data_IF_166745826665
#
_entry.id   IF_166745826665
#
_cell.length_a   1.000
_cell.length_b   1.000
_cell.length_c   1.000
_cell.angle_alpha   90.00
_cell.angle_beta   90.00
_cell.angle_gamma   90.00
#
_symmetry.space_group_name_H-M   'P 1'
#
loop_
_entity.id
_entity.type
_entity.pdbx_description
1 polymer ?
#
# COMPACT_ATOMS: atom_id res chain seq x y z
N UNK A 1 9.89 21.23 15.76
CA UNK A 1 10.45 20.92 17.31
C UNK A 1 12.06 20.40 16.85
N UNK A 2 13.15 21.21 17.29
CA UNK A 2 14.88 20.66 17.35
C UNK A 2 14.79 20.01 18.38
N UNK A 3 14.19 18.53 18.41
CA UNK A 3 14.28 17.79 19.84
C UNK A 3 13.30 16.45 20.23
N UNK A 4 13.26 16.16 18.52
CA UNK A 4 12.37 14.84 18.76
C UNK A 4 13.51 14.04 19.42
N UNK A 5 13.14 13.09 19.84
CA UNK A 5 14.43 11.77 20.85
C UNK A 5 14.35 11.14 19.68
N UNK A 6 13.95 11.16 18.12
CA UNK A 6 14.18 10.12 17.06
C UNK A 6 15.47 10.64 16.43
N UNK A 7 16.08 11.93 16.51
CA UNK A 7 17.46 12.73 15.89
C UNK A 7 18.42 12.45 16.95
N UNK A 8 18.78 11.98 18.20
CA UNK A 8 19.56 11.34 18.99
C UNK A 8 20.23 10.54 18.29
N UNK A 9 19.02 9.24 19.03
CA UNK A 9 18.78 7.70 17.88
C UNK A 9 19.76 7.86 16.55
N UNK A 10 19.53 8.28 16.01
CA UNK A 10 19.70 8.85 14.24
C UNK A 10 20.69 9.03 14.34
N UNK A 11 21.34 10.10 14.87
CA UNK A 11 23.31 10.34 15.24
C UNK A 11 24.15 9.65 15.41
N UNK A 12 23.39 8.56 16.88
CA UNK A 12 24.33 7.28 17.19
C UNK A 12 24.33 6.09 16.07
N UNK A 13 23.00 5.89 14.91
CA UNK A 13 23.02 5.09 13.92
C UNK A 13 23.98 5.58 12.88
N UNK A 14 23.71 6.86 12.62
CA UNK A 14 24.87 7.61 11.63
C UNK A 14 26.25 7.27 11.89
N UNK A 15 26.21 7.21 13.03
CA UNK A 15 27.71 7.52 13.65
C UNK A 15 27.97 6.10 13.39
N UNK A 16 27.44 5.07 14.20
CA UNK A 16 27.82 3.50 14.20
C UNK A 16 27.76 3.00 13.16
N UNK A 17 27.41 3.91 11.58
CA UNK A 17 27.43 3.18 9.74
C UNK A 17 26.51 2.14 9.89
N UNK A 18 25.53 2.75 10.47
CA UNK A 18 23.86 1.71 10.19
C UNK A 18 22.84 2.78 9.32
N UNK A 19 22.49 1.93 8.94
CA UNK A 19 21.52 2.59 7.44
C UNK A 19 20.48 3.36 8.56
N UNK A 20 20.23 4.50 7.87
CA UNK A 20 19.10 5.30 8.93
C UNK A 20 18.44 6.03 6.93
N UNK A 21 17.23 5.94 7.66
CA UNK A 21 16.02 6.06 6.19
C UNK A 21 15.11 7.39 6.89
N UNK A 22 14.68 8.19 5.42
CA UNK A 22 13.81 9.01 5.88
C UNK A 22 13.01 9.46 4.76
N UNK A 23 11.59 9.33 4.95
CA UNK A 23 10.70 9.79 4.10
C UNK A 23 10.60 11.58 3.97
N UNK A 24 10.67 11.78 2.22
CA UNK A 24 10.81 13.38 1.75
C UNK A 24 9.19 14.12 2.24
N UNK A 25 9.26 15.00 2.97
CA UNK A 25 7.92 15.92 2.91
C UNK A 25 8.21 17.45 2.53
N UNK A 26 6.80 18.16 2.60
CA UNK A 26 6.44 19.06 1.95
C UNK A 26 7.23 20.61 2.76
N UNK A 27 8.17 20.94 1.86
CA UNK A 27 9.27 21.97 2.66
C UNK A 27 8.53 23.06 3.63
N UNK A 28 7.35 23.10 3.41
CA UNK A 28 6.25 23.84 4.27
C UNK A 28 6.05 23.94 5.33
N UNK A 29 6.16 22.22 5.50
CA UNK A 29 5.68 21.75 7.02
C UNK A 29 6.58 21.67 7.79
N UNK A 30 6.67 22.35 8.78
CA UNK A 30 7.96 22.27 10.46
C UNK A 30 8.16 21.06 10.73
N UNK A 31 7.92 20.44 10.37
CA UNK A 31 7.80 18.88 11.34
C UNK A 31 9.32 18.07 10.27
N UNK A 32 8.89 18.53 9.11
CA UNK A 32 9.97 17.91 7.84
C UNK A 32 11.36 18.72 7.98
N UNK A 33 11.09 19.14 8.93
CA UNK A 33 13.07 19.98 8.66
C UNK A 33 13.73 18.80 9.26
N UNK A 34 13.46 18.51 10.63
CA UNK A 34 14.39 17.17 10.87
C UNK A 34 14.64 16.16 9.98
N UNK A 35 13.72 15.20 8.86
CA UNK A 35 13.55 14.14 8.10
C UNK A 35 14.64 14.92 6.97
N UNK A 36 14.35 16.48 6.78
CA UNK A 36 15.66 16.98 5.78
C UNK A 36 16.65 17.09 5.96
N UNK A 37 16.73 17.50 7.39
CA UNK A 37 18.61 17.19 7.82
C UNK A 37 19.27 16.11 7.89
N UNK A 38 18.45 14.59 8.43
CA UNK A 38 18.62 13.43 8.14
C UNK A 38 18.95 13.16 6.72
N UNK A 39 18.34 13.49 5.94
CA UNK A 39 18.67 13.25 4.45
C UNK A 39 20.10 14.03 3.94
N UNK A 40 20.56 15.24 4.37
CA UNK A 40 21.29 16.04 4.03
C UNK A 40 22.76 15.19 5.12
N UNK A 41 22.70 14.72 6.21
CA UNK A 41 23.34 13.89 6.71
C UNK A 41 23.63 12.32 6.49
N UNK A 42 23.14 12.21 5.30
CA UNK A 42 23.43 10.73 4.58
C UNK A 42 22.33 9.68 4.91
N UNK A 43 21.56 10.31 5.50
CA UNK A 43 20.34 9.04 5.41
C UNK A 43 19.73 8.53 4.17
N UNK A 44 19.06 7.68 4.04
CA UNK A 44 18.85 7.00 2.24
C UNK A 44 17.02 7.74 2.57
N UNK A 45 17.00 8.23 1.34
CA UNK A 45 15.55 8.90 0.50
C UNK A 45 14.75 7.26 0.77
N UNK A 46 13.50 7.27 1.16
CA UNK A 46 12.57 6.54 0.86
C UNK A 46 11.59 6.75 0.39
N UNK A 47 10.79 6.28 -0.87
CA UNK A 47 9.49 6.55 -1.14
C UNK A 47 8.45 5.95 -1.31
N UNK A 48 8.71 4.33 -1.02
CA UNK A 48 7.99 3.07 -1.04
C UNK A 48 8.98 2.21 0.16
N UNK A 49 7.94 0.81 0.31
CA UNK A 49 8.86 -0.24 1.10
C UNK A 49 9.65 -0.62 0.64
N UNK A 50 9.60 -0.98 -0.31
CA UNK A 50 10.70 -1.95 -1.39
C UNK A 50 12.25 -1.34 -1.26
N UNK A 51 12.43 0.30 -0.95
CA UNK A 51 13.38 1.14 -0.65
C UNK A 51 14.31 0.25 0.26
N UNK A 52 13.48 0.25 1.76
CA UNK A 52 14.03 -0.24 2.67
C UNK A 52 14.76 -1.63 2.64
N UNK A 53 13.61 -2.58 1.59
CA UNK A 53 13.64 -3.78 1.73
C UNK A 53 15.10 -4.49 0.87
N UNK A 54 15.35 -3.14 -0.41
CA UNK A 54 16.21 -3.01 -1.15
C UNK A 54 17.47 -3.05 -0.48
N UNK A 55 17.94 -2.49 0.28
CA UNK A 55 19.12 -2.31 1.60
C UNK A 55 19.38 -3.03 2.22
N UNK A 56 17.94 -3.84 3.08
CA UNK A 56 18.12 -4.15 4.40
C UNK A 56 18.58 -6.28 3.94
N UNK A 57 17.76 -6.37 2.73
CA UNK A 57 17.54 -7.83 2.42
C UNK A 57 17.52 -7.91 0.64
N UNK A 58 18.50 -7.69 0.24
CA UNK A 58 19.16 -7.74 -1.12
C UNK A 58 18.86 -9.20 -1.71
N UNK A 59 18.68 -10.47 -0.84
CA UNK A 59 18.82 -11.65 -1.26
C UNK A 59 17.07 -11.95 -1.36
N UNK A 60 16.20 -11.26 -0.54
CA UNK A 60 15.11 -12.02 -0.84
C UNK A 60 14.52 -11.00 -1.95
N UNK A 61 14.75 -10.50 -2.73
CA UNK A 61 14.36 -10.05 -3.70
C UNK A 61 15.39 -10.36 -5.49
N UNK A 62 16.39 -10.80 -5.08
CA UNK A 62 16.78 -11.73 -6.31
C UNK A 62 16.22 -13.49 -6.29
N UNK A 63 15.53 -13.77 -5.25
CA UNK A 63 14.85 -15.03 -5.81
C UNK A 63 13.46 -14.58 -6.38
N UNK A 64 14.04 -15.01 -7.76
CA UNK A 64 12.60 -15.05 -8.90
C UNK A 64 11.64 -14.59 -8.63
N UNK A 65 11.10 -13.31 -8.70
CA UNK A 65 9.95 -12.71 -9.62
C UNK A 65 9.13 -13.07 -8.76
N UNK A 66 9.05 -13.12 -7.96
CA UNK A 66 8.27 -12.31 -6.22
C UNK A 66 8.82 -10.77 -6.28
N UNK A 67 8.20 -10.09 -6.89
CA UNK A 67 8.22 -8.64 -5.98
C UNK A 67 7.81 -9.20 -4.43
N UNK A 68 8.75 -8.45 -3.84
CA UNK A 68 8.14 -8.52 -2.76
C UNK A 68 6.98 -7.43 -1.99
N UNK A 69 5.68 -7.06 -2.96
CA UNK A 69 4.61 -6.55 -2.51
C UNK A 69 4.29 -7.06 -0.79
N UNK A 70 4.63 -7.21 -0.38
CA UNK A 70 4.21 -7.02 1.32
C UNK A 70 3.18 -7.79 1.08
N UNK A 71 3.30 -9.08 1.49
CA UNK A 71 1.54 -9.12 1.72
C UNK A 71 0.55 -9.38 1.24
N UNK A 72 0.87 -8.61 0.28
CA UNK A 72 -0.20 -8.10 -0.90
C UNK A 72 -0.05 -9.00 -2.23
N UNK A 73 -0.59 -10.15 -2.05
CA UNK A 73 -0.97 -10.82 -3.45
C UNK A 73 -0.99 -10.02 -4.46
N UNK A 74 0.41 -10.44 -5.51
CA UNK A 74 0.36 -9.72 -6.25
C UNK A 74 -1.05 -9.51 -7.47
N UNK A 75 -1.23 -8.68 -8.21
CA UNK A 75 -2.51 -8.76 -8.40
C UNK A 75 -2.80 -9.85 -9.49
N UNK A 76 -1.68 -9.73 -10.16
CA UNK A 76 -1.85 -11.57 -10.89
C UNK A 76 -2.38 -12.79 -9.93
N UNK A 77 -2.26 -13.03 -8.77
CA UNK A 77 -2.18 -13.69 -7.83
C UNK A 77 -3.60 -13.63 -7.60
N UNK A 78 -3.89 -12.35 -6.66
CA UNK A 78 -5.16 -12.17 -6.47
C UNK A 78 -6.34 -12.30 -7.89
N UNK A 79 -6.22 -11.91 -9.11
CA UNK A 79 -7.04 -12.48 -9.87
C UNK A 79 -7.04 -14.00 -10.74
N UNK A 80 -6.09 -14.86 -10.23
CA UNK A 80 -5.99 -15.97 -10.47
C UNK A 80 -6.56 -16.57 -9.18
N UNK A 81 -7.14 -16.58 -8.41
CA UNK A 81 -7.58 -16.72 -7.14
C UNK A 81 -8.92 -16.37 -7.11
N UNK A 82 -9.15 -15.97 -7.87
CA UNK A 82 -10.80 -15.11 -7.79
C UNK A 82 -11.53 -16.14 -9.29
N UNK A 83 -12.69 -16.31 -8.60
CA UNK A 83 -13.39 -17.00 -9.94
C UNK A 83 -13.88 -15.72 -10.74
N UNK A 84 -14.72 -16.37 -12.11
CA UNK A 84 -14.98 -15.11 -13.26
C UNK A 84 -15.89 -14.31 -12.90
N UNK A 85 -17.01 -14.34 -12.06
CA UNK A 85 -17.64 -13.26 -11.71
C UNK A 85 -17.44 -12.19 -10.26
N UNK A 86 -16.13 -13.29 -9.74
CA UNK A 86 -15.52 -12.10 -8.81
C UNK A 86 -14.33 -11.12 -9.26
N UNK A 87 -14.10 -11.71 -10.67
CA UNK A 87 -12.95 -10.96 -11.14
C UNK A 87 -13.51 -9.66 -11.89
N UNK A 88 -14.49 -9.89 -12.38
CA UNK A 88 -14.99 -9.69 -13.01
C UNK A 88 -15.70 -7.88 -12.33
N UNK A 89 -16.25 -8.08 -10.95
CA UNK A 89 -16.55 -6.89 -10.24
C UNK A 89 -15.19 -6.41 -9.42
N UNK A 90 -14.42 -7.28 -9.19
CA UNK A 90 -13.16 -6.52 -8.91
C UNK A 90 -12.09 -5.39 -9.76
N UNK A 91 -12.64 -6.36 -11.19
CA UNK A 91 -12.15 -5.18 -12.24
C UNK A 91 -12.54 -3.91 -11.96
N UNK A 92 -13.77 -3.89 -11.73
CA UNK A 92 -14.42 -2.46 -12.00
C UNK A 92 -14.48 -1.25 -10.67
N UNK A 93 -14.20 -1.50 -9.56
CA UNK A 93 -13.28 -1.31 -8.48
C UNK A 93 -12.03 -0.60 -9.19
N UNK A 94 -12.44 0.67 -7.90
CA UNK A 94 -11.23 1.72 -7.85
C UNK A 94 -10.65 1.95 -6.51
N UNK A 95 -10.04 3.02 -6.46
CA UNK A 95 -9.73 3.99 -5.09
C UNK A 95 -10.91 4.75 -5.15
N UNK A 96 -12.28 4.60 -6.01
CA UNK A 96 -12.95 5.85 -5.89
C UNK A 96 -14.19 4.88 -5.80
N UNK A 97 -15.04 5.68 -4.33
CA UNK A 97 -16.53 4.57 -4.23
C UNK A 97 -16.84 4.54 -5.50
N UNK A 98 -17.51 3.55 -5.63
CA UNK A 98 -18.96 2.90 -6.58
C UNK A 98 -19.95 2.13 -6.06
N UNK A 99 -21.08 2.33 -6.27
CA UNK A 99 -22.36 2.23 -5.83
C UNK A 99 -22.85 0.97 -6.05
N UNK A 100 -23.42 -0.17 -5.54
CA UNK A 100 -23.73 -1.56 -5.94
C UNK A 100 -24.87 -1.59 -7.28
N UNK A 101 -25.82 -0.20 -7.24
CA UNK A 101 -26.18 -0.87 -8.66
C UNK A 101 -25.41 -0.08 -10.09
N UNK A 102 -24.67 0.80 -9.72
CA UNK A 102 -23.98 1.06 -10.91
C UNK A 102 -22.75 -0.42 -11.06
N UNK A 103 -21.80 -1.39 -10.29
CA UNK A 103 -21.72 -2.08 -10.42
C UNK A 103 -22.57 -3.18 -11.26
N UNK A 104 -23.09 -3.74 -10.38
CA UNK A 104 -24.55 -3.89 -10.91
C UNK A 104 -24.69 -4.51 -12.65
N UNK A 105 -24.96 -2.65 -13.01
CA UNK A 105 -25.36 -2.49 -14.52
C UNK A 105 -23.92 -3.01 -15.40
N UNK A 106 -22.62 -2.77 -15.00
CA UNK A 106 -21.71 -2.49 -15.56
C UNK A 106 -21.49 -3.82 -16.16
N UNK A 107 -21.43 -4.94 -14.91
CA UNK A 107 -21.32 -6.43 -14.87
C UNK A 107 -22.97 -7.04 -15.98
N UNK A 108 -23.65 -6.79 -16.11
CA UNK A 108 -25.02 -7.48 -16.47
C UNK A 108 -25.38 -8.44 -15.63
N UNK A 109 -25.39 -8.39 -13.96
CA UNK A 109 -25.40 -8.93 -13.17
C UNK A 109 -26.39 -8.85 -11.90
N UNK A 110 -27.61 -9.22 -11.59
CA UNK A 110 -28.38 -9.06 -10.53
C UNK A 110 -28.02 -8.48 -9.14
N UNK A 111 -28.34 -7.53 -8.26
CA UNK A 111 -28.07 -7.16 -7.44
C UNK A 111 -27.62 -7.58 -6.55
N UNK A 112 -28.61 -8.92 -5.92
CA UNK A 112 -28.60 -9.90 -4.74
C UNK A 112 -27.20 -10.81 -4.96
N UNK A 113 -26.79 -11.44 -6.25
CA UNK A 113 -25.69 -11.81 -6.29
C UNK A 113 -24.56 -11.13 -6.40
N UNK A 114 -24.27 -9.64 -7.29
CA UNK A 114 -23.22 -9.15 -6.83
C UNK A 114 -23.04 -8.62 -5.05
N UNK A 115 -24.63 -8.09 -4.51
CA UNK A 115 -24.04 -8.53 -2.73
C UNK A 115 -23.13 -9.36 -2.42
N UNK A 116 -23.60 -10.55 -2.82
CA UNK A 116 -23.18 -11.89 -1.94
C UNK A 116 -21.83 -12.14 -2.85
N UNK A 117 -21.31 -11.50 -3.62
CA UNK A 117 -19.79 -12.21 -4.58
C UNK A 117 -18.96 -10.76 -3.74
N UNK A 118 -19.67 -9.33 -3.44
CA UNK A 118 -18.52 -8.36 -3.01
C UNK A 118 -18.68 -8.65 -1.16
N UNK A 119 -19.36 -9.10 -0.30
CA UNK A 119 -19.26 -9.56 0.81
C UNK A 119 -18.13 -11.01 0.26
N UNK A 120 -18.21 -11.69 -0.62
CA UNK A 120 -16.73 -12.92 -0.36
C UNK A 120 -15.68 -11.67 -0.69
N UNK A 121 -15.51 -10.72 -1.59
CA UNK A 121 -14.16 -10.35 -1.87
C UNK A 121 -13.90 -8.97 -0.68
N UNK A 122 -14.99 -8.87 0.10
CA UNK A 122 -14.70 -8.12 1.73
C UNK A 122 -14.07 -8.92 2.70
N UNK A 123 -14.35 -10.37 2.51
CA UNK A 123 -14.00 -11.07 3.57
C UNK A 123 -12.56 -11.89 3.48
N UNK A 124 -12.18 -11.88 1.78
CA UNK A 124 -11.01 -11.52 1.68
C UNK A 124 -9.86 -10.63 1.89
N UNK A 125 -10.54 -9.24 2.08
CA UNK A 125 -9.81 -8.30 2.79
C UNK A 125 -9.22 -7.53 1.28
N UNK A 126 -9.93 -7.77 -0.17
CA UNK A 126 -9.99 -7.20 -1.50
C UNK A 126 -10.42 -5.55 -1.60
N UNK A 127 -11.39 -5.71 -0.91
CA UNK A 127 -12.41 -4.62 -0.93
C UNK A 127 -12.96 -3.75 0.22
N UNK A 128 -13.46 -2.76 0.41
CA UNK A 128 -13.95 -2.22 1.91
C UNK A 128 -15.65 -1.84 1.35
N UNK A 129 -16.44 -2.04 2.28
CA UNK A 129 -17.53 -1.20 2.25
C UNK A 129 -17.79 -0.36 3.14
N UNK A 130 -18.15 0.78 1.96
CA UNK A 130 -18.23 2.05 2.76
C UNK A 130 -19.68 2.31 2.79
N UNK A 131 -20.26 3.66 3.60
CA UNK A 131 -21.42 4.11 3.95
C UNK A 131 -22.35 4.16 2.85
N UNK A 132 -23.91 3.94 2.79
CA UNK A 132 -24.87 3.86 1.42
C UNK A 132 -24.68 2.71 0.16
N UNK A 133 -23.92 1.49 0.99
CA UNK A 133 -23.79 0.71 -0.26
C UNK A 133 -22.79 0.91 -1.42
N UNK A 134 -21.72 1.44 -1.03
CA UNK A 134 -20.30 1.69 -1.93
C UNK A 134 -19.56 0.98 -1.90
N UNK A 135 -18.63 0.52 -2.38
CA UNK A 135 -17.14 -0.10 -2.12
C UNK A 135 -16.55 0.58 -3.20
N UNK A 136 -15.33 -0.36 -2.24
CA UNK A 136 -13.32 0.36 -2.79
C UNK A 136 -13.08 -1.19 -2.84
N UNK A 137 -11.42 -0.39 -4.12
CA UNK A 137 -10.17 -1.36 -3.58
C UNK A 137 -9.57 -1.23 -2.32
N UNK A 138 -9.34 -2.51 -1.24
CA UNK A 138 -8.46 -2.65 -0.43
C UNK A 138 -7.05 -1.60 -0.98
#
# INVERSE_FOLDING_TARGET
SEGSGALLTTDFALAEGKSVFAIPGNIYHRNTRGTHALLKDGARLVERVEDILEELYPDLLSQKGRTISNGLFSEMEILASLSEEERLLYLQLDQEPQHIDDLSRMVDMEVNKALGILLQLEIKGLIIQEPAMNFVRA
#
